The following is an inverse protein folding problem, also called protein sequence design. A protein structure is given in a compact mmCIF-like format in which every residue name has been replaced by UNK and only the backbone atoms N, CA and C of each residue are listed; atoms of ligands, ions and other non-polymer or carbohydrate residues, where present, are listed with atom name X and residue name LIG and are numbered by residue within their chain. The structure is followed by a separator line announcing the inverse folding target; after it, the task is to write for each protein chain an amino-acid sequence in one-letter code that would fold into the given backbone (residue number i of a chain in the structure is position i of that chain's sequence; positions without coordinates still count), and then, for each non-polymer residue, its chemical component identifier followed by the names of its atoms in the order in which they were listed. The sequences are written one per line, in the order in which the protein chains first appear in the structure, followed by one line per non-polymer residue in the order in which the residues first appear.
data_IF_107340052068
#
_entry.id   IF_107340052068
#
_cell.length_a   1.000
_cell.length_b   1.000
_cell.length_c   1.000
_cell.angle_alpha   90.00
_cell.angle_beta   90.00
_cell.angle_gamma   90.00
#
_symmetry.space_group_name_H-M   'P 1'
#
loop_
_entity.id
_entity.type
_entity.pdbx_description
1 polymer ?
#
# COMPACT_ATOMS: atom_id res chain seq x y z
N UNK A 1 3.17 -28.31 35.57
CA UNK A 1 3.59 -26.61 35.88
C UNK A 1 3.37 -25.97 34.74
N UNK A 2 2.28 -25.33 35.06
CA UNK A 2 1.73 -24.32 33.48
C UNK A 2 3.03 -23.39 33.16
N UNK A 3 3.26 -23.65 32.35
CA UNK A 3 4.75 -22.66 31.55
C UNK A 3 3.19 -21.22 31.72
N UNK A 4 3.90 -20.42 32.35
CA UNK A 4 3.52 -19.00 32.76
C UNK A 4 3.27 -18.47 31.22
N UNK A 5 2.24 -18.12 30.80
CA UNK A 5 2.08 -17.64 29.49
C UNK A 5 2.68 -16.04 29.48
N UNK A 6 3.88 -15.91 28.92
CA UNK A 6 4.47 -14.55 28.62
C UNK A 6 3.59 -13.49 28.34
N UNK A 7 2.77 -12.55 28.60
CA UNK A 7 1.76 -11.58 28.18
C UNK A 7 2.92 -10.96 27.40
N UNK A 8 1.91 -10.53 25.59
CA UNK A 8 2.30 -10.28 24.74
C UNK A 8 2.42 -8.50 24.41
N UNK A 9 3.46 -7.80 24.47
CA UNK A 9 2.83 -6.53 24.42
C UNK A 9 2.92 -6.32 23.22
N UNK A 10 1.81 -5.87 22.49
CA UNK A 10 1.39 -5.32 21.21
C UNK A 10 1.21 -3.75 21.16
N UNK A 11 2.45 -3.04 20.31
CA UNK A 11 1.70 -1.61 19.47
C UNK A 11 1.18 -1.59 18.86
N UNK A 12 -0.24 -0.57 19.10
CA UNK A 12 -1.01 0.06 18.40
C UNK A 12 -0.98 1.57 17.82
N UNK A 13 -0.71 1.61 17.07
CA UNK A 13 -0.21 2.73 16.21
C UNK A 13 -1.30 3.43 15.49
N UNK A 14 -1.77 4.51 16.04
CA UNK A 14 -2.93 5.18 15.64
C UNK A 14 -2.51 6.58 14.60
N UNK A 15 -2.97 6.42 13.03
CA UNK A 15 -2.66 7.29 12.48
C UNK A 15 -3.93 8.25 12.10
N UNK A 16 -5.31 7.60 12.81
CA UNK A 16 -6.58 8.21 12.38
C UNK A 16 -7.28 7.66 11.54
N UNK A 17 -8.52 7.82 10.87
CA UNK A 17 -9.37 6.96 10.23
C UNK A 17 -10.68 6.73 10.27
N UNK A 18 -11.78 6.01 10.09
CA UNK A 18 -12.76 6.00 10.18
C UNK A 18 -13.25 5.24 11.17
N UNK A 19 -12.10 4.29 12.12
CA UNK A 19 -12.16 3.32 13.37
C UNK A 19 -12.47 4.82 14.27
N UNK A 20 -11.91 5.46 14.45
CA UNK A 20 -11.37 6.65 15.54
C UNK A 20 -12.56 7.94 15.16
N UNK A 21 -13.53 7.87 13.63
CA UNK A 21 -14.80 8.84 13.49
C UNK A 21 -15.83 8.47 13.92
N UNK A 22 -16.32 9.71 14.11
CA UNK A 22 -18.00 10.21 14.17
C UNK A 22 -18.66 10.54 13.15
N UNK A 23 -20.08 10.18 12.55
CA UNK A 23 -20.55 11.35 11.47
C UNK A 23 -21.44 12.46 12.45
N UNK A 24 -20.94 13.81 12.30
CA UNK A 24 -21.52 15.32 13.06
C UNK A 24 -23.21 15.21 12.24
N UNK A 25 -23.95 16.26 12.42
CA UNK A 25 -25.34 16.31 12.41
C UNK A 25 -25.35 16.79 10.51
N UNK A 26 -24.04 16.76 10.02
CA UNK A 26 -24.26 16.97 8.27
C UNK A 26 -24.20 15.62 7.73
N UNK A 27 -23.51 14.81 8.37
CA UNK A 27 -23.13 13.25 8.11
C UNK A 27 -21.92 13.36 7.80
N UNK A 28 -20.67 14.11 7.93
CA UNK A 28 -19.77 13.57 7.54
C UNK A 28 -18.85 13.21 8.91
N UNK A 29 -17.92 12.74 8.50
CA UNK A 29 -17.07 11.65 9.30
C UNK A 29 -16.26 12.49 10.27
N UNK A 30 -16.05 12.67 11.30
CA UNK A 30 -14.80 13.61 11.75
C UNK A 30 -14.25 12.77 12.93
N UNK A 31 -12.90 12.70 13.22
CA UNK A 31 -12.12 12.35 14.02
C UNK A 31 -12.87 12.54 15.44
N UNK A 32 -13.09 11.67 16.49
CA UNK A 32 -14.01 11.50 17.43
C UNK A 32 -13.07 10.63 18.75
N UNK A 33 -12.65 9.59 19.26
CA UNK A 33 -11.65 8.61 19.44
C UNK A 33 -10.78 8.78 19.28
N UNK A 34 -9.84 8.56 20.67
CA UNK A 34 -8.57 8.73 20.82
C UNK A 34 -8.11 7.14 20.33
N UNK A 35 -6.57 6.67 19.98
CA UNK A 35 -6.38 5.25 20.05
C UNK A 35 -6.46 4.24 21.54
N UNK A 36 -6.20 5.08 22.48
CA UNK A 36 -6.10 4.90 24.05
C UNK A 36 -7.46 4.36 24.20
N UNK A 37 -9.13 4.99 23.49
CA UNK A 37 -10.46 5.07 24.15
C UNK A 37 -10.30 3.61 22.87
N UNK A 38 -9.83 3.71 22.14
CA UNK A 38 -10.40 2.37 20.46
C UNK A 38 -9.71 1.12 21.68
N UNK A 39 -8.79 0.93 22.33
CA UNK A 39 -8.01 -0.42 22.92
C UNK A 39 -8.16 -0.09 24.05
N UNK A 40 -9.46 0.55 24.56
CA UNK A 40 -9.85 -0.03 25.79
C UNK A 40 -10.83 -0.80 26.16
N UNK A 41 -10.26 -1.88 27.07
CA UNK A 41 -10.92 -3.32 26.82
C UNK A 41 -10.01 -4.45 25.97
N UNK A 42 -9.98 -4.24 24.88
CA UNK A 42 -8.88 -5.17 24.34
C UNK A 42 -7.58 -5.76 25.10
N UNK A 43 -7.40 -4.97 26.10
CA UNK A 43 -6.07 -5.51 26.87
C UNK A 43 -6.75 -6.66 27.70
N UNK A 44 -6.47 -7.69 27.99
CA UNK A 44 -6.62 -9.43 28.31
C UNK A 44 -5.83 -9.82 29.59
N UNK A 45 -5.93 -11.33 29.73
CA UNK A 45 -5.15 -11.61 30.48
C UNK A 45 -3.45 -12.04 29.77
N UNK A 46 -3.43 -12.37 28.78
CA UNK A 46 -2.56 -13.16 27.63
C UNK A 46 -1.84 -11.73 27.14
N UNK A 47 -2.40 -10.30 26.67
CA UNK A 47 -2.31 -9.54 25.67
C UNK A 47 -2.49 -8.06 26.29
N UNK A 48 -1.19 -7.10 26.57
CA UNK A 48 -0.85 -5.57 26.76
C UNK A 48 -1.23 -4.74 25.70
N UNK A 49 -1.78 -3.95 25.51
CA UNK A 49 -1.69 -2.91 24.40
C UNK A 49 -0.49 -1.38 24.55
N UNK A 50 0.15 -1.50 24.54
CA UNK A 50 1.09 0.08 23.84
C UNK A 50 0.52 0.73 22.84
N UNK A 51 -0.26 1.80 23.19
CA UNK A 51 -1.11 2.72 22.60
C UNK A 51 0.47 3.60 22.04
N UNK A 52 0.13 4.17 20.78
CA UNK A 52 1.28 5.27 20.02
C UNK A 52 0.42 5.81 19.12
N UNK A 53 0.44 7.25 20.07
CA UNK A 53 -0.75 8.86 19.18
C UNK A 53 0.51 8.74 17.49
N UNK A 54 0.23 8.83 16.26
CA UNK A 54 1.33 8.77 15.83
C UNK A 54 0.91 10.45 15.11
N UNK A 55 -0.78 10.25 14.91
CA UNK A 55 -0.98 11.44 13.88
C UNK A 55 -2.76 11.02 13.91
N UNK A 56 -3.71 12.04 13.60
CA UNK A 56 -4.59 12.18 13.40
C UNK A 56 -5.28 12.32 12.09
N UNK A 57 -5.12 12.20 10.96
CA UNK A 57 -5.39 12.44 9.65
C UNK A 57 -6.19 11.64 8.87
N UNK A 58 -7.08 12.34 7.90
CA UNK A 58 -7.73 11.52 7.18
C UNK A 58 -6.75 11.22 5.73
N UNK A 59 -7.09 9.21 5.77
CA UNK A 59 -6.79 8.64 4.19
C UNK A 59 -6.20 9.36 3.41
N UNK A 60 -7.27 10.16 2.50
CA UNK A 60 -7.43 10.53 1.32
C UNK A 60 -6.76 11.80 1.09
N UNK A 61 -5.55 12.70 2.23
CA UNK A 61 -5.49 13.47 2.73
C UNK A 61 -3.83 12.91 3.00
N UNK A 62 -3.38 11.77 3.14
CA UNK A 62 -2.02 11.50 2.95
C UNK A 62 -0.91 12.05 1.76
N UNK A 63 0.16 12.11 2.26
CA UNK A 63 1.13 12.30 1.48
C UNK A 63 2.11 11.57 1.39
N UNK A 64 3.40 10.75 0.63
CA UNK A 64 4.39 10.25 1.11
C UNK A 64 5.06 10.55 2.02
N UNK A 65 5.05 12.00 2.95
CA UNK A 65 5.41 11.84 3.84
C UNK A 65 5.00 11.55 5.20
N UNK A 66 3.90 11.77 5.34
CA UNK A 66 2.95 11.21 6.02
C UNK A 66 3.30 9.34 6.11
N UNK A 67 3.20 8.91 5.19
CA UNK A 67 3.22 7.35 4.94
C UNK A 67 5.06 7.29 5.55
N UNK A 68 5.40 8.23 5.16
CA UNK A 68 7.26 7.93 5.71
C UNK A 68 7.10 7.97 7.20
N UNK A 69 6.71 8.74 7.82
CA UNK A 69 6.09 8.83 9.37
C UNK A 69 5.61 7.75 9.74
N UNK A 70 4.53 6.98 9.09
CA UNK A 70 3.93 5.86 9.56
C UNK A 70 5.38 4.56 9.80
N UNK A 71 5.78 4.52 8.53
CA UNK A 71 6.61 3.61 8.15
C UNK A 71 8.04 3.95 9.36
N UNK A 72 8.12 4.87 9.56
CA UNK A 72 9.55 5.10 10.54
C UNK A 72 9.11 5.10 12.06
N UNK A 73 7.80 5.16 12.29
CA UNK A 73 6.90 4.78 13.62
C UNK A 73 6.99 3.54 14.03
N UNK A 74 6.49 2.33 12.91
CA UNK A 74 6.79 0.80 12.65
C UNK A 74 8.23 0.48 12.95
N UNK A 75 9.35 0.94 12.33
CA UNK A 75 10.89 0.37 12.65
C UNK A 75 11.16 0.80 14.15
N UNK A 76 10.36 1.56 14.71
CA UNK A 76 10.98 2.29 15.85
C UNK A 76 10.25 0.82 16.78
N UNK A 77 9.31 0.58 16.73
CA UNK A 77 8.47 -0.78 17.18
C UNK A 77 9.03 -2.28 17.18
N UNK A 78 10.11 -2.13 15.97
CA UNK A 78 9.88 -3.24 15.34
C UNK A 78 11.21 -3.43 16.19
N UNK A 79 12.25 -2.93 16.16
CA UNK A 79 13.63 -2.83 17.25
C UNK A 79 13.22 -3.31 18.48
N UNK A 80 12.29 -2.57 19.10
CA UNK A 80 11.57 -2.72 20.46
C UNK A 80 11.58 -4.29 21.11
N UNK A 81 12.47 -4.72 21.91
CA UNK A 81 12.30 -6.32 22.14
C UNK A 81 11.03 -6.01 23.38
N UNK A 82 10.78 -5.19 23.96
CA UNK A 82 9.49 -5.45 24.79
C UNK A 82 8.47 -6.32 23.87
N UNK A 83 7.87 -5.26 22.60
CA UNK A 83 7.07 -5.40 21.47
C UNK A 83 6.91 -6.57 20.63
N UNK A 84 5.88 -7.15 20.89
CA UNK A 84 6.36 -9.01 20.23
C UNK A 84 5.31 -8.66 19.01
N UNK A 85 4.60 -7.27 18.85
CA UNK A 85 3.69 -7.52 17.25
C UNK A 85 3.62 -5.55 17.06
N UNK A 86 3.07 -5.65 15.90
CA UNK A 86 2.37 -4.05 15.72
C UNK A 86 0.92 -3.88 15.46
N UNK A 87 0.33 -3.09 15.49
CA UNK A 87 -0.78 -3.05 14.59
C UNK A 87 -1.08 -1.52 14.36
N UNK A 88 -1.87 -1.33 13.34
CA UNK A 88 -1.42 -0.01 12.94
C UNK A 88 -3.01 0.35 12.10
N UNK A 89 -3.59 1.45 12.91
CA UNK A 89 -5.06 2.09 12.86
C UNK A 89 -4.86 2.79 11.74
N UNK A 90 -5.35 2.67 10.25
CA UNK A 90 -5.79 3.31 9.66
C UNK A 90 -6.46 3.56 8.44
N UNK A 91 -7.04 5.03 7.97
CA UNK A 91 -8.07 5.23 7.24
C UNK A 91 -7.90 4.17 5.91
N UNK A 92 -8.97 4.11 5.13
CA UNK A 92 -9.01 2.83 4.44
C UNK A 92 -8.94 3.20 2.94
N UNK A 93 -8.88 4.67 2.57
CA UNK A 93 -8.68 5.08 1.43
C UNK A 93 -7.30 5.06 0.70
N UNK A 94 -6.07 4.78 1.64
CA UNK A 94 -4.64 5.01 1.51
C UNK A 94 -4.18 3.48 2.17
N UNK A 95 -4.68 2.66 2.59
CA UNK A 95 -4.30 1.60 3.74
C UNK A 95 -3.54 0.61 2.71
N UNK A 96 -4.07 0.23 1.50
CA UNK A 96 -3.31 -0.49 0.48
C UNK A 96 -1.50 -0.21 -0.05
N UNK A 97 -1.29 1.52 0.11
CA UNK A 97 -0.14 2.20 -0.25
C UNK A 97 1.04 2.25 0.78
N UNK A 98 -0.15 2.79 2.20
CA UNK A 98 0.79 2.71 3.40
C UNK A 98 1.28 1.21 4.10
N UNK A 99 0.82 0.47 4.01
CA UNK A 99 0.73 -1.14 3.67
C UNK A 99 2.35 -1.92 3.35
N UNK A 100 2.23 -1.23 1.97
CA UNK A 100 2.83 -1.73 0.91
C UNK A 100 4.09 -0.68 1.19
N UNK A 101 4.38 0.43 1.46
CA UNK A 101 5.48 1.42 1.96
C UNK A 101 6.15 0.69 3.05
N UNK A 102 5.77 0.43 4.53
CA UNK A 102 6.35 -0.46 5.52
C UNK A 102 7.20 -2.07 5.05
N UNK A 103 6.01 -2.76 4.09
CA UNK A 103 6.28 -3.78 3.36
C UNK A 103 7.90 -3.59 3.02
N UNK A 104 7.68 -2.56 1.80
CA UNK A 104 8.94 -2.89 0.80
C UNK A 104 10.00 -2.20 1.95
N UNK A 105 10.15 -1.19 3.00
CA UNK A 105 11.17 -0.99 3.76
C UNK A 105 11.80 -1.79 4.68
N UNK A 106 10.90 -2.32 5.46
CA UNK A 106 11.48 -3.30 6.57
C UNK A 106 11.35 -4.87 6.20
N UNK A 107 12.63 -5.51 6.73
CA UNK A 107 12.38 -6.59 6.95
C UNK A 107 11.60 -7.23 8.29
N UNK A 108 10.34 -7.72 8.21
CA UNK A 108 9.90 -7.89 9.72
C UNK A 108 10.00 -9.03 10.14
N UNK A 109 10.71 -9.26 11.65
CA UNK A 109 11.03 -10.11 12.40
C UNK A 109 9.63 -10.52 13.16
N UNK A 110 8.56 -9.25 13.50
CA UNK A 110 7.51 -9.53 14.11
C UNK A 110 6.16 -9.24 13.63
N UNK A 111 5.02 -9.83 14.11
CA UNK A 111 3.45 -9.58 13.27
C UNK A 111 3.74 -8.10 12.90
N UNK A 112 3.29 -7.66 11.65
CA UNK A 112 2.87 -5.84 11.50
C UNK A 112 1.66 -5.90 10.88
N UNK A 113 0.60 -5.52 11.15
CA UNK A 113 -0.64 -5.52 11.20
C UNK A 113 -1.33 -4.15 10.47
N UNK A 114 -1.88 -4.30 9.80
CA UNK A 114 -2.85 -2.86 9.26
C UNK A 114 -4.23 -2.94 9.85
N UNK A 115 -5.12 -2.49 10.23
CA UNK A 115 -6.52 -2.49 10.26
C UNK A 115 -7.63 -1.49 10.01
N UNK A 116 -8.15 -1.27 10.37
CA UNK A 116 -9.41 -0.26 10.37
C UNK A 116 -10.49 -0.21 10.33
N UNK A 117 -11.93 0.82 9.77
CA UNK A 117 -13.40 0.70 9.83
C UNK A 117 -13.75 1.06 8.46
N UNK A 118 -14.36 0.55 7.71
CA UNK A 118 -15.45 0.78 6.61
C UNK A 118 -16.40 2.00 7.09
N UNK A 119 -17.38 1.18 8.09
CA UNK A 119 -18.29 2.70 8.51
C UNK A 119 -17.89 3.01 10.06
N UNK A 120 -18.28 3.89 10.23
CA UNK A 120 -18.31 4.86 11.26
C UNK A 120 -18.83 4.29 12.61
N UNK A 121 -18.17 4.67 14.13
CA UNK A 121 -18.25 4.15 14.92
C UNK A 121 -19.97 4.02 15.47
N UNK A 122 -20.48 4.78 14.82
CA UNK A 122 -21.86 5.18 15.24
C UNK A 122 -22.70 4.52 14.40
N UNK A 123 -22.61 3.73 13.24
CA UNK A 123 -23.15 3.22 12.25
C UNK A 123 -23.48 2.02 12.70
N UNK A 124 -24.85 1.26 12.31
CA UNK A 124 -25.28 0.08 12.36
C UNK A 124 -24.77 -1.11 12.33
N UNK A 125 -23.49 -0.45 10.88
CA UNK A 125 -22.91 -1.56 10.98
C UNK A 125 -21.26 -1.72 10.75
N UNK A 126 -20.80 -1.09 11.85
CA UNK A 126 -19.81 -0.88 12.63
C UNK A 126 -18.87 -1.98 12.63
N UNK A 127 -17.93 -1.99 11.92
CA UNK A 127 -16.66 -3.13 11.83
C UNK A 127 -15.39 -3.36 12.62
N UNK A 128 -14.87 -1.57 12.83
CA UNK A 128 -13.47 -1.20 13.33
C UNK A 128 -13.48 -1.88 14.56
N UNK A 129 -14.55 -2.43 15.80
CA UNK A 129 -14.15 -3.27 17.04
C UNK A 129 -13.92 -4.12 16.50
N UNK A 130 -14.69 -5.50 15.47
CA UNK A 130 -14.30 -6.63 15.08
C UNK A 130 -12.71 -6.69 14.57
N UNK A 131 -12.93 -5.72 13.43
CA UNK A 131 -11.68 -5.66 12.84
C UNK A 131 -10.21 -5.37 13.54
N UNK A 132 -10.39 -4.70 14.48
CA UNK A 132 -9.03 -4.45 15.43
C UNK A 132 -8.89 -5.37 16.37
N UNK A 133 -10.03 -6.36 16.88
CA UNK A 133 -9.98 -7.63 17.56
C UNK A 133 -8.93 -8.90 17.12
N UNK A 134 -9.42 -9.16 15.82
CA UNK A 134 -8.88 -9.92 15.13
C UNK A 134 -7.73 -9.59 14.50
N UNK A 135 -7.18 -8.32 14.16
CA UNK A 135 -5.81 -7.88 14.27
C UNK A 135 -4.91 -7.62 15.31
N UNK A 136 -5.57 -7.99 16.67
CA UNK A 136 -4.83 -8.11 17.64
C UNK A 136 -4.73 -9.66 17.76
N UNK A 137 -5.60 -10.25 17.36
CA UNK A 137 -5.50 -11.70 17.04
C UNK A 137 -3.72 -12.26 16.91
N UNK A 138 -4.19 -11.68 15.40
CA UNK A 138 -3.63 -12.19 14.17
C UNK A 138 -1.79 -11.63 14.61
N UNK A 139 -1.94 -10.32 15.36
CA UNK A 139 -0.33 -9.81 16.25
C UNK A 139 0.20 -10.36 17.01
N UNK A 140 -0.34 -11.53 18.13
CA UNK A 140 -0.24 -12.28 18.89
C UNK A 140 0.36 -13.65 18.38
N UNK A 141 0.03 -13.62 16.99
CA UNK A 141 0.56 -15.17 16.31
C UNK A 141 1.79 -15.13 15.58
N UNK A 142 3.09 -15.77 15.85
CA UNK A 142 4.69 -15.06 15.36
C UNK A 142 4.11 -15.84 14.20
N UNK A 143 3.62 -16.76 13.54
CA UNK A 143 4.01 -17.41 12.17
C UNK A 143 2.79 -16.04 11.27
N UNK A 144 2.53 -15.05 11.85
CA UNK A 144 1.99 -13.88 10.64
C UNK A 144 3.26 -12.69 10.21
N UNK A 145 4.63 -13.18 10.71
CA UNK A 145 5.86 -12.32 10.93
C UNK A 145 6.62 -12.95 9.21
N UNK A 146 6.48 -14.20 9.02
CA UNK A 146 6.71 -15.16 8.05
C UNK A 146 6.25 -14.66 6.57
N UNK A 147 4.84 -13.74 6.95
CA UNK A 147 3.75 -13.70 5.18
C UNK A 147 4.09 -11.75 5.22
N UNK A 148 5.30 -11.21 5.75
CA UNK A 148 5.35 -9.76 5.42
C UNK A 148 4.68 -8.90 6.36
N UNK A 149 4.29 -7.62 5.40
CA UNK A 149 3.20 -7.20 6.25
C UNK A 149 1.55 -7.42 5.98
N UNK A 150 0.73 -7.32 6.65
CA UNK A 150 -0.77 -7.16 6.59
C UNK A 150 -1.63 -6.99 6.97
N UNK A 151 -2.66 -7.24 6.17
CA UNK A 151 -3.99 -5.80 6.26
C UNK A 151 -4.83 -6.98 6.93
N UNK A 152 -5.66 -6.60 8.27
CA UNK A 152 -6.72 -7.30 8.37
C UNK A 152 -8.18 -6.68 8.33
N UNK A 153 -9.04 -7.17 7.81
CA UNK A 153 -10.26 -6.32 7.62
C UNK A 153 -11.48 -7.11 7.46
N UNK A 154 -12.57 -6.79 7.22
CA UNK A 154 -13.64 -7.76 6.53
C UNK A 154 -13.77 -9.38 7.13
N UNK A 155 -13.30 -9.94 8.04
CA UNK A 155 -12.72 -11.04 8.40
C UNK A 155 -11.64 -11.75 7.63
N UNK A 156 -10.54 -10.91 6.64
CA UNK A 156 -9.82 -11.67 5.86
C UNK A 156 -8.25 -10.69 6.43
N UNK A 157 -7.29 -11.80 6.70
CA UNK A 157 -6.10 -11.59 6.42
C UNK A 157 -5.43 -11.19 5.39
N UNK A 158 -5.32 -10.39 4.03
CA UNK A 158 -4.41 -10.23 3.55
C UNK A 158 -2.75 -9.75 3.34
N UNK A 159 -1.96 -10.27 2.75
CA UNK A 159 -0.79 -9.54 2.34
C UNK A 159 -1.29 -8.22 1.66
N UNK A 160 0.18 -7.56 2.03
CA UNK A 160 0.13 -6.22 1.67
C UNK A 160 0.63 -6.09 0.21
N UNK A 161 1.30 -6.77 -0.52
CA UNK A 161 1.83 -6.68 -1.48
C UNK A 161 0.19 -6.80 -2.57
N UNK A 162 -0.07 -6.34 -3.81
CA UNK A 162 -0.58 -6.66 -4.45
C UNK A 162 -2.98 -6.39 -3.88
N UNK A 163 -2.65 -5.81 -2.85
CA UNK A 163 -3.79 -5.51 -2.32
C UNK A 163 -4.22 -4.46 -3.21
N UNK A 164 -5.63 -3.87 -3.18
CA UNK A 164 -6.48 -2.71 -3.34
C UNK A 164 -7.91 -2.60 -2.73
N UNK A 165 -8.44 -1.77 -2.75
CA UNK A 165 -9.93 -1.42 -2.23
C UNK A 165 -10.47 -1.52 -3.58
N UNK A 166 -11.37 -2.48 -3.26
CA UNK A 166 -12.44 -2.83 -4.59
C UNK A 166 -13.79 -2.30 -4.39
N UNK A 167 -14.28 -2.20 -3.00
CA UNK A 167 -15.35 -0.98 -2.64
C UNK A 167 -15.24 0.19 -1.98
N UNK A 168 -16.37 0.77 -2.04
CA UNK A 168 -16.64 2.07 -1.17
C UNK A 168 -17.46 1.91 -0.24
N UNK A 169 -17.95 0.46 0.00
CA UNK A 169 -19.45 0.34 0.93
C UNK A 169 -19.88 -0.74 1.11
N UNK A 170 -18.84 -1.93 0.87
CA UNK A 170 -19.02 -2.87 1.51
C UNK A 170 -17.83 -3.33 2.54
N UNK A 171 -18.48 -4.33 4.19
CA UNK A 171 -17.44 -4.33 5.05
C UNK A 171 -16.41 -5.59 4.94
N UNK A 172 -16.03 -6.09 3.75
CA UNK A 172 -15.11 -6.66 2.93
C UNK A 172 -14.63 -6.08 1.67
N UNK A 173 -14.26 -4.48 1.82
CA UNK A 173 -13.57 -3.89 0.88
C UNK A 173 -12.61 -4.06 0.33
N UNK A 174 -11.75 -5.14 0.81
CA UNK A 174 -10.34 -5.06 -0.26
C UNK A 174 -10.36 -6.22 -0.35
N UNK A 175 -9.30 -6.50 -1.04
CA UNK A 175 -9.12 -7.54 -2.23
C UNK A 175 -7.39 -7.99 -2.40
N UNK A 176 -7.38 -8.92 -3.92
CA UNK A 176 -5.76 -8.59 -4.28
C UNK A 176 -6.39 -9.11 -5.77
N UNK A 177 -4.82 -7.86 -6.48
CA UNK A 177 -5.04 -7.74 -7.58
C UNK A 177 -4.49 -9.38 -8.74
N UNK A 178 -4.00 -10.14 -7.63
CA UNK A 178 -3.35 -11.51 -8.25
C UNK A 178 -3.69 -12.03 -7.18
N UNK A 179 -2.44 -13.62 -7.41
CA UNK A 179 -2.62 -14.66 -5.87
C UNK A 179 -2.02 -13.83 -4.85
N UNK A 180 -2.61 -14.46 -4.08
CA UNK A 180 -1.56 -14.25 -2.20
C UNK A 180 -0.33 -14.63 -2.10
N UNK A 181 0.51 -13.92 -2.89
CA UNK A 181 1.80 -14.26 -2.31
C UNK A 181 2.90 -12.60 -2.66
N UNK A 182 3.21 -12.56 -1.27
CA UNK A 182 3.64 -11.73 -0.76
C UNK A 182 5.28 -11.88 -1.43
N UNK A 183 6.04 -10.90 -1.92
CA UNK A 183 7.50 -11.29 -2.40
C UNK A 183 8.53 -10.70 -0.95
N UNK A 184 9.02 -11.51 -0.39
CA UNK A 184 10.02 -11.61 0.70
C UNK A 184 10.41 -9.51 0.79
N UNK A 185 10.62 -9.07 2.07
CA UNK A 185 10.70 -7.58 1.20
C UNK A 185 12.28 -7.62 1.31
N UNK A 186 12.05 -6.11 0.00
CA UNK A 186 13.44 -5.95 -0.80
C UNK A 186 14.44 -4.64 0.06
N UNK A 187 13.95 -4.63 1.34
CA UNK A 187 14.57 -3.91 2.22
C UNK A 187 14.97 -2.03 1.89
N UNK A 188 14.14 -1.48 0.71
CA UNK A 188 14.40 -0.14 0.17
C UNK A 188 14.23 0.69 1.61
N UNK A 189 15.01 0.94 2.09
CA UNK A 189 15.34 2.18 3.52
C UNK A 189 15.31 3.47 2.88
N UNK A 190 15.51 3.78 2.16
CA UNK A 190 15.47 5.25 1.46
C UNK A 190 14.13 6.19 2.01
N UNK A 191 14.34 7.40 2.72
CA UNK A 191 12.81 8.27 3.23
C UNK A 191 11.96 8.30 1.38
N UNK A 192 10.88 8.03 1.59
CA UNK A 192 10.32 8.56 0.22
C UNK A 192 9.47 10.16 0.27
N UNK A 193 10.12 10.42 0.81
CA UNK A 193 9.31 12.54 1.84
C UNK A 193 9.79 13.26 0.53
N UNK A 194 10.82 13.50 -0.63
CA UNK A 194 10.88 14.17 -1.45
C UNK A 194 10.56 13.89 -3.09
N UNK A 195 10.30 11.90 -2.58
CA UNK A 195 10.03 11.62 -4.12
C UNK A 195 8.40 11.94 -4.97
N UNK A 196 8.37 12.73 -6.18
CA UNK A 196 7.31 12.60 -6.68
C UNK A 196 7.20 11.78 -7.59
N UNK A 197 6.23 11.03 -7.61
CA UNK A 197 5.15 10.00 -8.43
C UNK A 197 3.87 9.81 -8.72
N UNK A 198 3.94 10.57 -10.03
CA UNK A 198 2.18 10.95 -10.75
C UNK A 198 1.67 9.37 -11.17
N UNK A 199 0.28 9.39 -11.05
CA UNK A 199 -0.78 8.67 -11.86
C UNK A 199 -1.01 9.01 -12.91
N UNK A 200 -0.89 8.78 -14.48
CA UNK A 200 -1.52 9.37 -15.19
C UNK A 200 -2.46 8.31 -16.01
N UNK A 201 -4.07 8.70 -15.98
CA UNK A 201 -4.84 7.75 -16.41
C UNK A 201 -4.85 7.54 -17.48
N UNK A 202 -4.92 6.58 -18.39
CA UNK A 202 -5.11 6.37 -19.91
C UNK A 202 -6.50 6.38 -20.23
N UNK A 203 -6.95 6.35 -21.41
CA UNK A 203 -8.49 6.65 -21.68
C UNK A 203 -8.38 6.70 -23.33
N UNK A 204 -9.34 6.54 -24.03
CA UNK A 204 -9.68 6.42 -25.12
C UNK A 204 -9.72 7.67 -25.64
N UNK A 205 -8.72 8.41 -26.57
CA UNK A 205 -8.51 9.64 -27.21
C UNK A 205 -7.75 10.77 -26.14
N UNK A 206 -6.77 10.20 -24.77
CA UNK A 206 -5.57 10.63 -24.46
C UNK A 206 -4.76 10.97 -25.38
N UNK A 207 -4.18 11.83 -25.10
CA UNK A 207 -2.86 12.53 -25.93
C UNK A 207 -1.45 12.85 -24.29
N UNK A 208 -0.59 13.29 -24.59
CA UNK A 208 0.26 12.98 -24.16
C UNK A 208 0.51 14.52 -22.80
N UNK A 209 -0.68 15.56 -22.84
CA UNK A 209 -0.91 16.73 -22.14
C UNK A 209 -0.28 16.43 -20.64
N UNK A 210 -0.65 15.10 -20.06
CA UNK A 210 -0.53 15.08 -18.49
C UNK A 210 0.67 14.54 -18.53
N UNK A 211 1.44 13.24 -18.98
CA UNK A 211 2.62 13.47 -18.94
C UNK A 211 3.83 14.63 -19.18
N UNK A 212 3.95 15.10 -19.80
CA UNK A 212 4.57 16.04 -20.35
C UNK A 212 4.10 17.31 -19.31
N UNK A 213 2.98 17.54 -19.01
CA UNK A 213 2.67 18.62 -17.80
C UNK A 213 3.79 17.81 -16.24
N UNK A 214 3.93 16.42 -16.15
CA UNK A 214 4.10 15.94 -14.83
C UNK A 214 5.95 16.03 -15.09
N UNK A 215 6.34 15.83 -16.35
CA UNK A 215 7.70 15.80 -16.88
C UNK A 215 8.19 17.79 -16.29
N UNK A 216 7.53 18.64 -16.74
CA UNK A 216 8.03 20.39 -16.57
C UNK A 216 7.75 20.34 -15.46
N UNK A 217 6.75 19.51 -14.69
CA UNK A 217 6.79 19.70 -12.88
C UNK A 217 7.58 19.18 -12.51
N UNK A 218 8.74 18.66 -12.96
CA UNK A 218 10.04 17.66 -12.37
C UNK A 218 9.95 16.26 -11.53
N UNK A 219 9.04 15.72 -11.71
CA UNK A 219 8.48 14.36 -11.52
C UNK A 219 9.48 13.60 -11.64
N UNK A 220 9.86 12.59 -10.60
CA UNK A 220 10.75 11.60 -10.11
C UNK A 220 10.82 10.34 -11.39
N UNK A 221 9.21 9.87 -11.45
CA UNK A 221 8.90 8.74 -11.60
C UNK A 221 7.01 8.84 -12.58
N UNK A 222 6.26 8.19 -13.15
CA UNK A 222 5.10 8.51 -13.57
C UNK A 222 4.71 6.95 -13.57
N UNK A 223 3.64 6.34 -12.99
CA UNK A 223 2.64 5.30 -13.25
C UNK A 223 0.95 5.43 -14.10
N UNK A 224 1.54 4.48 -15.33
CA UNK A 224 0.13 4.92 -16.47
C UNK A 224 -0.77 3.80 -15.27
N UNK A 225 -1.93 4.26 -15.47
CA UNK A 225 -3.30 3.66 -14.97
C UNK A 225 -3.52 3.33 -16.81
N UNK A 226 -3.12 2.11 -16.99
CA UNK A 226 -3.63 2.11 -18.06
C UNK A 226 -4.56 1.14 -18.90
N UNK A 227 -5.14 1.04 -20.69
CA UNK A 227 -5.20 0.20 -20.48
C UNK A 227 -5.86 -1.45 -20.86
N UNK A 228 -6.74 -2.79 -20.03
CA UNK A 228 -7.02 -3.94 -20.32
C UNK A 228 -5.50 -4.16 -19.50
N UNK A 229 -4.97 -4.96 -20.62
CA UNK A 229 -3.53 -5.66 -20.24
C UNK A 229 -1.92 -4.86 -19.93
N UNK A 230 -2.16 -3.53 -20.18
CA UNK A 230 -1.59 -2.75 -19.96
C UNK A 230 -1.19 -1.90 -21.55
N UNK A 231 -2.00 -1.58 -22.54
CA UNK A 231 -2.50 -0.62 -23.65
C UNK A 231 -2.83 0.70 -23.22
N UNK A 232 -1.73 1.82 -24.32
CA UNK A 232 -2.34 2.89 -24.73
C UNK A 232 -2.73 3.43 -26.08
N UNK A 233 -1.87 4.10 -26.70
CA UNK A 233 -1.98 4.58 -27.97
C UNK A 233 -0.52 5.44 -28.15
N UNK A 234 -0.40 5.70 -29.69
CA UNK A 234 1.19 5.89 -29.92
C UNK A 234 1.81 7.43 -29.45
N UNK A 235 0.60 8.08 -29.50
CA UNK A 235 0.79 9.53 -28.80
C UNK A 235 1.82 9.34 -27.24
N UNK A 236 1.29 8.43 -26.07
CA UNK A 236 1.60 7.87 -25.14
C UNK A 236 2.68 7.07 -25.40
N UNK A 237 2.90 6.25 -26.04
CA UNK A 237 4.45 5.83 -26.82
C UNK A 237 5.24 7.03 -26.53
N UNK A 238 4.83 7.54 -27.11
CA UNK A 238 6.12 8.97 -27.77
C UNK A 238 6.45 9.93 -26.84
N UNK A 239 5.42 10.11 -25.81
CA UNK A 239 5.53 10.37 -24.61
C UNK A 239 6.18 9.70 -23.74
N UNK A 240 6.32 8.28 -23.60
CA UNK A 240 7.18 7.12 -22.76
C UNK A 240 8.82 7.75 -23.10
N UNK A 241 9.16 7.65 -24.56
CA UNK A 241 9.73 7.81 -25.15
C UNK A 241 11.15 8.87 -24.73
N UNK A 242 10.15 10.14 -24.65
CA UNK A 242 10.30 11.68 -23.82
C UNK A 242 10.67 11.22 -22.59
N UNK A 243 9.96 10.49 -21.99
CA UNK A 243 10.52 10.04 -20.40
C UNK A 243 11.94 9.75 -20.34
N UNK A 244 11.88 8.54 -20.78
CA UNK A 244 13.30 7.62 -20.87
C UNK A 244 14.49 8.69 -21.61
N UNK A 245 14.29 9.42 -22.12
CA UNK A 245 15.20 10.11 -23.23
C UNK A 245 15.68 11.30 -21.67
N UNK A 246 14.87 11.96 -20.98
CA UNK A 246 14.58 12.64 -20.04
C UNK A 246 15.24 12.15 -18.38
N UNK A 247 15.39 10.70 -18.97
CA UNK A 247 15.25 9.87 -17.50
C UNK A 247 14.95 9.87 -16.62
N UNK A 248 13.25 9.98 -17.08
CA UNK A 248 12.07 9.96 -15.84
C UNK A 248 12.10 8.50 -16.18
N UNK A 249 11.56 7.38 -15.08
CA UNK A 249 10.93 6.05 -15.38
C UNK A 249 9.69 5.71 -15.62
N UNK A 250 9.22 5.19 -16.10
CA UNK A 250 7.32 5.05 -16.40
C UNK A 250 7.25 3.43 -16.38
N UNK A 251 6.35 3.84 -15.67
CA UNK A 251 5.59 2.34 -15.00
C UNK A 251 4.04 2.39 -15.74
N UNK A 252 3.80 0.95 -16.16
CA UNK A 252 2.48 0.70 -16.85
C UNK A 252 1.81 -0.47 -15.79
N UNK A 253 1.14 0.01 -15.28
CA UNK A 253 -0.36 -0.47 -14.57
C UNK A 253 -1.54 -0.40 -15.49
N UNK A 254 -2.38 -1.24 -14.69
CA UNK A 254 -3.58 -0.78 -15.16
C UNK A 254 -4.76 -1.09 -14.34
N UNK A 255 -6.02 -0.15 -15.12
CA UNK A 255 -7.57 0.50 -14.39
C UNK A 255 -7.71 -0.67 -13.68
N UNK A 256 -7.76 -2.03 -14.64
CA UNK A 256 -8.45 -3.21 -14.60
C UNK A 256 -8.01 -4.16 -13.24
N UNK A 257 -8.85 -4.10 -12.36
CA UNK A 257 -8.63 -4.58 -10.88
C UNK A 257 -7.98 -6.16 -10.75
N UNK A 258 -8.35 -6.76 -11.32
CA UNK A 258 -7.49 -7.96 -11.12
C UNK A 258 -6.88 -8.69 -12.14
N UNK A 259 -6.08 -9.47 -12.35
CA UNK A 259 -5.06 -10.26 -13.18
C UNK A 259 -3.72 -9.29 -13.87
N UNK A 260 -2.99 -10.45 -14.27
CA UNK A 260 -1.29 -10.04 -14.41
C UNK A 260 -1.31 -9.40 -15.76
N UNK A 261 -0.61 -8.44 -15.42
CA UNK A 261 -0.19 -7.67 -17.19
C UNK A 261 0.77 -8.23 -18.00
N UNK A 262 0.70 -8.35 -19.15
CA UNK A 262 1.32 -9.23 -20.22
C UNK A 262 1.66 -8.24 -21.33
N UNK A 263 2.66 -7.85 -21.85
CA UNK A 263 2.68 -6.81 -22.85
C UNK A 263 2.57 -7.74 -24.15
N UNK A 264 1.71 -7.70 -24.61
CA UNK A 264 1.63 -8.51 -25.40
C UNK A 264 1.25 -7.87 -26.93
N UNK A 265 0.86 -6.87 -26.83
CA UNK A 265 0.10 -5.67 -28.15
C UNK A 265 0.82 -5.28 -28.34
N UNK A 266 1.54 -5.11 -29.76
CA UNK A 266 1.87 -4.11 -30.78
C UNK A 266 1.28 -3.12 -31.30
N UNK A 267 1.87 -2.46 -32.73
CA UNK A 267 1.18 -1.68 -33.67
C UNK A 267 0.53 -0.48 -32.91
N UNK A 268 1.53 0.33 -32.30
CA UNK A 268 1.44 1.80 -32.34
C UNK A 268 0.65 2.04 -30.98
N UNK A 269 0.94 1.03 -30.10
CA UNK A 269 0.38 1.33 -28.84
C UNK A 269 0.27 0.60 -27.46
N UNK A 270 -0.14 -0.67 -27.86
CA UNK A 270 -0.04 -1.65 -26.85
C UNK A 270 1.26 -1.87 -26.55
N UNK A 271 1.08 -2.63 -25.03
CA UNK A 271 1.94 -2.73 -23.48
C UNK A 271 3.97 -3.10 -24.78
N UNK A 272 3.55 -4.29 -25.44
CA UNK A 272 4.64 -4.13 -26.24
C UNK A 272 5.27 -3.23 -26.76
N UNK A 273 4.47 -2.25 -27.39
CA UNK A 273 5.38 -0.70 -27.88
C UNK A 273 5.54 0.22 -26.74
N UNK A 274 4.63 0.38 -25.20
CA UNK A 274 5.12 0.68 -24.43
C UNK A 274 6.29 0.26 -23.67
N UNK A 275 6.84 -0.81 -23.52
CA UNK A 275 8.07 -1.69 -23.32
C UNK A 275 9.16 -1.53 -24.02
N UNK A 276 8.66 -1.10 -25.65
CA UNK A 276 9.85 -0.96 -26.51
C UNK A 276 10.31 0.19 -26.44
N UNK A 277 9.43 1.67 -26.00
CA UNK A 277 9.63 2.90 -25.69
C UNK A 277 10.40 3.12 -24.48
N UNK A 278 10.75 2.11 -23.51
CA UNK A 278 11.44 2.05 -22.50
C UNK A 278 10.97 1.95 -21.16
N UNK A 279 9.33 1.89 -21.26
CA UNK A 279 8.34 1.40 -19.82
C UNK A 279 8.75 0.01 -19.10
N UNK A 280 8.74 0.20 -17.85
CA UNK A 280 8.40 -0.86 -17.16
C UNK A 280 7.01 -1.47 -17.07
N UNK A 281 6.72 -2.53 -16.66
CA UNK A 281 5.29 -2.94 -16.75
C UNK A 281 5.25 -3.78 -15.37
N UNK A 282 4.28 -3.26 -15.02
CA UNK A 282 3.57 -3.88 -13.13
C UNK A 282 3.27 -5.30 -13.93
N UNK A 283 3.88 -6.07 -13.15
CA UNK A 283 2.69 -7.47 -13.45
C UNK A 283 2.02 -7.52 -12.40
N UNK A 284 1.68 -7.24 -11.16
CA UNK A 284 0.81 -7.52 -10.41
C UNK A 284 -0.22 -5.98 -9.94
N UNK A 285 1.09 -4.98 -9.40
CA UNK A 285 0.52 -3.90 -8.75
C UNK A 285 -0.57 -2.85 -9.50
N UNK A 286 -1.49 -2.38 -8.11
CA UNK A 286 -2.17 -1.05 -9.67
C UNK A 286 -1.62 0.33 -9.11
N UNK A 287 -2.44 1.29 -9.65
CA UNK A 287 -1.82 2.36 -9.94
C UNK A 287 -0.85 2.79 -8.65
N UNK A 288 -2.14 2.71 -7.50
CA UNK A 288 -1.72 3.39 -6.06
C UNK A 288 -0.51 2.29 -5.49
N UNK A 289 -0.41 0.92 -5.87
CA UNK A 289 1.01 0.02 -5.16
C UNK A 289 2.02 0.45 -5.85
N UNK A 290 1.45 0.62 -7.27
CA UNK A 290 2.68 0.82 -8.51
C UNK A 290 3.29 1.79 -8.36
N UNK A 291 2.71 3.13 -7.97
CA UNK A 291 3.72 4.13 -7.67
C UNK A 291 3.89 4.55 -6.21
N UNK A 292 3.73 3.50 -5.06
CA UNK A 292 4.48 3.56 -3.94
C UNK A 292 6.08 2.77 -4.10
N UNK A 293 5.59 1.32 -4.86
CA UNK A 293 6.99 0.97 -5.25
C UNK A 293 7.58 1.44 -6.08
N UNK A 294 7.42 1.92 -7.13
CA UNK A 294 8.40 3.28 -7.65
C UNK A 294 9.07 4.45 -6.96
N UNK A 295 8.41 4.85 -6.43
CA UNK A 295 8.85 6.12 -5.05
C UNK A 295 9.65 5.42 -4.14
N UNK A 296 9.68 4.16 -3.81
CA UNK A 296 10.49 3.66 -2.79
C UNK A 296 12.26 3.44 -3.52
N UNK A 297 11.98 2.77 -5.17
CA UNK A 297 12.95 2.50 -6.05
C UNK A 297 13.60 3.69 -6.12
N UNK A 298 13.23 4.55 -6.91
CA UNK A 298 13.62 6.24 -6.97
C UNK A 298 14.17 6.62 -5.89
N UNK A 299 13.67 6.68 -4.46
CA UNK A 299 14.70 6.95 -3.48
C UNK A 299 15.91 6.39 -2.65
N UNK A 300 15.47 4.76 -3.57
CA UNK A 300 16.75 4.00 -3.17
C UNK A 300 18.02 4.27 -4.72
N UNK A 301 17.80 4.98 -5.24
CA UNK A 301 18.59 5.35 -6.61
C UNK A 301 19.24 3.78 -7.29
N UNK A 302 17.49 2.96 -6.90
CA UNK A 302 17.72 1.58 -7.97
C UNK A 302 17.90 1.98 -9.56
N UNK A 303 18.78 0.50 -10.05
CA UNK A 303 18.72 0.76 -11.74
C UNK A 303 17.43 0.28 -12.15
N UNK A 304 17.49 0.41 -13.27
CA UNK A 304 15.88 0.44 -14.30
C UNK A 304 16.09 -1.40 -14.76
N UNK A 305 17.10 -2.31 -14.29
CA UNK A 305 17.20 -3.51 -13.76
C UNK A 305 16.42 -4.03 -13.26
N UNK A 306 16.75 -3.62 -11.70
CA UNK A 306 16.36 -3.63 -10.54
C UNK A 306 14.80 -3.06 -10.44
N UNK A 307 14.39 -2.20 -11.10
CA UNK A 307 12.77 -1.81 -11.30
C UNK A 307 12.35 -3.02 -11.89
N UNK A 308 12.70 -3.47 -12.87
CA UNK A 308 12.26 -4.35 -13.81
C UNK A 308 11.89 -5.90 -13.02
N UNK A 309 13.24 -5.91 -12.43
CA UNK A 309 12.64 -7.24 -11.16
C UNK A 309 11.70 -7.20 -10.36
N UNK A 310 11.64 -5.87 -9.45
CA UNK A 310 10.47 -5.36 -8.73
C UNK A 310 9.12 -5.70 -9.25
N UNK A 311 9.29 -5.29 -10.18
CA UNK A 311 7.71 -5.03 -11.00
C UNK A 311 7.41 -6.52 -11.60
N UNK A 312 8.23 -7.24 -11.88
CA UNK A 312 7.82 -8.59 -12.55
C UNK A 312 7.66 -9.61 -10.76
N UNK A 313 6.90 -9.03 -9.71
CA UNK A 313 7.18 -9.56 -8.75
C UNK A 313 8.33 -10.26 -8.08
N UNK A 314 9.48 -9.96 -8.09
CA UNK A 314 10.52 -10.75 -8.10
C UNK A 314 10.53 -12.45 -8.52
N UNK A 315 9.76 -12.41 -9.15
CA UNK A 315 9.54 -13.77 -10.06
C UNK A 315 10.53 -13.95 -11.26
N UNK A 316 11.82 -15.02 -11.63
CA UNK A 316 12.37 -15.01 -12.75
C UNK A 316 11.21 -15.10 -14.13
N UNK A 317 11.77 -14.30 -14.61
CA UNK A 317 11.38 -13.80 -16.03
C UNK A 317 11.56 -14.51 -16.82
N UNK A 318 10.07 -15.70 -17.17
CA UNK A 318 10.50 -16.83 -17.76
C UNK A 318 10.93 -16.37 -19.11
N UNK A 319 12.13 -16.66 -19.62
CA UNK A 319 12.38 -16.30 -21.36
C UNK A 319 11.52 -16.91 -22.00
N UNK A 320 10.53 -15.94 -22.68
CA UNK A 320 9.78 -16.55 -23.63
C UNK A 320 10.52 -16.53 -24.65
#
# INVERSE_FOLDING_TARGET
MSIGQSTKLVAVIATGGTIASTRDETGAAKPALSGETLVSGLSGADVLIKPVELMAKDSSSLTLSDMQHISDAVAKELVDPAVSGIVILHGTDAMEESALLVHLQHQVTKPVIFTGAQFTADHPQADGPDNLAAAIDACIDPSNSEKGVLVCFGGKLLPAWGLYKHSSDARDAFDLAGKAICPQSPGLMASVKNVRVDIVAIHPGCDATHIDASLNAGVDGIVLAALGSGNANIRIVDAVSRCRDAGVPVVVSSRVPTGVLVAGYGGGGGGYDLGAAGAIHSRTLRAGQARILLAALVATAKSSDDMRTAFADFEKVAKS
#
